data_IF_848768014760
#
_entry.id   IF_848768014760
#
_cell.length_a   1.000
_cell.length_b   1.000
_cell.length_c   1.000
_cell.angle_alpha   90.00
_cell.angle_beta   90.00
_cell.angle_gamma   90.00
#
_symmetry.space_group_name_H-M   'P 1'
#
loop_
_entity.id
_entity.type
_entity.pdbx_description
1 polymer ?
#
# COMPACT_ATOMS: atom_id res chain seq x y z
N UNK A 1 3.49 41.83 45.49
CA UNK A 1 2.84 40.76 44.77
C UNK A 1 2.29 41.96 43.66
N UNK A 2 2.13 41.31 42.19
CA UNK A 2 2.15 39.78 41.61
C UNK A 2 2.65 40.47 40.29
N UNK A 3 3.93 39.70 39.77
CA UNK A 3 4.00 39.85 38.25
C UNK A 3 5.13 38.52 38.02
N UNK A 4 4.95 37.58 37.49
CA UNK A 4 5.92 36.37 36.68
C UNK A 4 5.25 35.59 37.05
N UNK A 5 3.71 34.74 36.37
CA UNK A 5 3.44 33.31 36.07
C UNK A 5 2.57 33.63 34.78
N UNK A 6 2.73 34.09 33.91
CA UNK A 6 2.49 33.95 32.70
C UNK A 6 3.20 33.29 30.96
N UNK A 7 4.30 33.57 31.80
CA UNK A 7 5.30 32.78 30.64
C UNK A 7 5.83 30.97 30.41
N UNK A 8 5.37 30.51 31.79
CA UNK A 8 5.46 28.86 32.09
C UNK A 8 4.70 28.18 31.12
N UNK A 9 3.38 28.83 31.21
CA UNK A 9 2.16 27.97 30.64
C UNK A 9 1.78 27.91 29.07
N UNK A 10 2.71 29.08 28.41
CA UNK A 10 2.68 29.41 27.27
C UNK A 10 3.58 28.23 26.33
N UNK A 11 5.01 28.11 26.92
CA UNK A 11 5.66 26.93 26.52
C UNK A 11 5.00 25.62 26.39
N UNK A 12 4.77 25.77 27.97
CA UNK A 12 4.08 23.92 27.68
C UNK A 12 2.70 23.86 26.89
N UNK A 13 2.19 25.09 26.41
CA UNK A 13 0.64 24.91 25.44
C UNK A 13 1.35 24.94 23.79
N UNK A 14 2.77 25.36 24.10
CA UNK A 14 3.06 25.21 22.27
C UNK A 14 4.37 24.26 22.37
N UNK A 15 4.44 23.33 23.24
CA UNK A 15 4.93 22.11 23.09
C UNK A 15 4.18 21.17 23.53
N UNK A 16 2.76 20.91 23.76
CA UNK A 16 2.02 20.21 23.92
C UNK A 16 1.42 20.02 22.75
N UNK A 17 1.22 21.06 21.64
CA UNK A 17 0.92 21.64 20.14
C UNK A 17 1.37 20.60 19.45
N UNK A 18 3.15 20.89 19.77
CA UNK A 18 3.93 20.13 18.64
C UNK A 18 3.88 18.29 19.59
N UNK A 19 3.35 18.16 20.21
CA UNK A 19 3.45 16.78 20.27
C UNK A 19 2.50 15.99 20.20
N UNK A 20 0.72 16.60 20.26
CA UNK A 20 -0.20 16.48 19.09
C UNK A 20 -0.06 16.18 18.28
N UNK A 21 1.09 16.61 17.32
CA UNK A 21 0.70 16.76 16.14
C UNK A 21 1.68 15.58 15.32
N UNK A 22 2.18 15.26 16.42
CA UNK A 22 3.27 14.06 15.62
C UNK A 22 2.84 12.54 16.03
N UNK A 23 1.19 12.04 16.46
CA UNK A 23 0.57 11.07 16.77
C UNK A 23 -0.69 11.09 16.78
N UNK A 24 -1.38 12.02 15.31
CA UNK A 24 -2.39 11.77 14.49
C UNK A 24 -2.77 10.30 14.56
N UNK A 25 -3.41 9.71 15.13
CA UNK A 25 -4.03 8.51 15.17
C UNK A 25 -4.40 8.48 14.10
N UNK A 26 -4.67 7.40 13.01
CA UNK A 26 -4.72 6.85 11.29
C UNK A 26 -6.78 6.56 12.29
N UNK A 27 -7.40 7.05 11.27
CA UNK A 27 -8.85 6.47 11.25
C UNK A 27 -8.45 5.26 10.48
N UNK A 28 -9.44 4.50 9.99
CA UNK A 28 -9.27 2.96 9.48
C UNK A 28 -9.20 3.64 7.83
N UNK A 29 -9.24 4.36 7.12
CA UNK A 29 -9.50 5.13 5.73
C UNK A 29 -8.51 5.53 4.95
N UNK A 30 -7.38 5.30 4.55
CA UNK A 30 -6.38 5.87 3.67
C UNK A 30 -6.48 7.17 3.90
N UNK A 31 -5.64 8.03 3.86
CA UNK A 31 -4.99 9.43 3.61
C UNK A 31 -6.19 10.20 4.20
N UNK A 32 -5.65 11.20 5.37
CA UNK A 32 -6.12 12.45 5.77
C UNK A 32 -4.91 13.90 5.10
N UNK A 33 -5.19 13.59 4.42
CA UNK A 33 -4.23 14.68 3.07
C UNK A 33 -4.53 14.82 1.38
N UNK A 34 -5.53 14.22 1.80
CA UNK A 34 -6.09 14.65 0.25
C UNK A 34 -4.93 14.18 -0.91
N UNK A 35 -4.69 13.25 -0.92
CA UNK A 35 -3.43 12.22 -1.56
C UNK A 35 -4.48 11.25 -2.60
N UNK A 36 -3.73 10.95 -3.75
CA UNK A 36 -3.79 10.45 -4.63
C UNK A 36 -3.68 8.95 -4.92
N UNK A 37 -4.11 8.56 -5.60
CA UNK A 37 -4.34 6.73 -5.69
C UNK A 37 -4.15 6.65 -7.73
N UNK A 38 -3.59 5.77 -7.75
CA UNK A 38 -2.98 4.88 -9.05
C UNK A 38 -4.63 4.54 -9.36
N UNK A 39 -5.32 4.74 -10.60
CA UNK A 39 -6.47 4.36 -11.09
C UNK A 39 -5.93 2.91 -12.19
N UNK A 40 -6.42 1.88 -12.57
CA UNK A 40 -6.04 1.25 -13.37
C UNK A 40 -7.26 0.65 -14.47
N UNK A 41 -7.24 0.72 -15.52
CA UNK A 41 -8.33 0.37 -16.32
C UNK A 41 -8.93 -1.05 -16.47
N UNK A 42 -8.01 -2.13 -16.18
CA UNK A 42 -8.38 -3.87 -16.65
C UNK A 42 -7.77 -3.66 -17.63
N UNK A 43 -7.23 -3.53 -18.70
CA UNK A 43 -7.13 -3.72 -20.12
C UNK A 43 -5.76 -3.36 -20.79
N UNK A 44 -5.14 -2.13 -20.16
CA UNK A 44 -3.62 -1.85 -20.37
C UNK A 44 -2.77 -1.17 -19.81
N UNK A 45 -3.05 -1.26 -18.92
CA UNK A 45 -2.80 -0.06 -17.26
C UNK A 45 -1.49 -0.63 -16.76
N UNK A 46 -0.70 -0.13 -16.39
CA UNK A 46 0.64 -0.69 -15.50
C UNK A 46 1.50 -0.14 -14.91
N UNK A 47 2.34 -0.10 -13.97
CA UNK A 47 3.78 0.28 -13.76
C UNK A 47 4.76 -0.90 -13.51
N UNK A 48 5.77 -0.50 -14.77
CA UNK A 48 7.16 -0.94 -14.41
C UNK A 48 7.63 -0.91 -13.52
N UNK A 49 8.85 -1.30 -12.75
CA UNK A 49 9.32 -1.14 -11.94
C UNK A 49 10.74 -1.29 -12.06
N UNK A 50 10.74 -2.77 -12.41
CA UNK A 50 11.90 -3.25 -12.79
C UNK A 50 12.70 -4.06 -11.41
N UNK A 51 13.75 -4.56 -11.51
CA UNK A 51 14.96 -4.88 -10.36
C UNK A 51 14.58 -4.31 -9.11
N UNK A 52 13.82 -4.83 -7.95
CA UNK A 52 13.95 -4.11 -6.15
C UNK A 52 14.88 -4.37 -5.76
N UNK A 53 15.28 -6.30 -5.67
CA UNK A 53 15.52 -6.65 -4.74
C UNK A 53 15.63 -8.12 -4.66
N UNK A 54 16.56 -9.26 -3.91
CA UNK A 54 16.48 -10.30 -4.30
C UNK A 54 16.08 -11.10 -3.01
N UNK A 55 15.72 -10.53 -1.81
CA UNK A 55 15.62 -11.26 -0.66
C UNK A 55 13.93 -10.90 -0.24
N UNK A 56 13.06 -10.55 -1.14
CA UNK A 56 11.76 -10.01 -0.24
C UNK A 56 11.13 -11.02 0.25
N UNK A 57 10.15 -10.55 1.20
CA UNK A 57 9.64 -11.17 2.31
C UNK A 57 8.47 -11.08 2.66
N UNK A 58 7.88 -9.70 2.36
CA UNK A 58 6.59 -9.58 3.08
C UNK A 58 6.17 -8.28 1.46
N UNK A 59 4.44 -8.37 1.03
CA UNK A 59 4.52 -8.08 0.15
C UNK A 59 2.86 -6.87 0.84
N UNK A 60 2.84 -5.68 0.76
CA UNK A 60 1.34 -5.13 1.36
C UNK A 60 1.16 -3.71 0.53
N UNK A 61 -0.25 -3.45 0.40
CA UNK A 61 -1.15 -2.49 -0.70
C UNK A 61 -1.81 -2.25 0.08
N UNK A 62 -2.85 -0.48 -0.70
CA UNK A 62 -3.85 -0.35 -0.71
C UNK A 62 -4.65 -1.10 -1.73
N UNK A 63 -6.14 -1.40 -1.84
CA UNK A 63 -6.68 -1.97 -3.39
C UNK A 63 -8.23 -1.63 -3.17
N UNK A 64 -8.32 -1.74 -4.17
CA UNK A 64 -10.25 -1.13 -4.45
C UNK A 64 -9.83 -1.67 -5.71
N UNK A 65 -11.06 -2.95 -5.80
CA UNK A 65 -11.20 -3.36 -6.76
C UNK A 65 -12.52 -3.03 -7.83
N UNK A 66 -12.44 -2.85 -9.12
CA UNK A 66 -13.82 -2.65 -9.82
C UNK A 66 -14.04 -3.33 -9.89
N UNK A 67 -13.38 -4.60 -10.65
CA UNK A 67 -13.76 -5.84 -11.13
C UNK A 67 -13.30 -7.23 -10.04
N UNK A 68 -13.53 -7.94 -9.74
CA UNK A 68 -13.06 -9.33 -8.91
C UNK A 68 -13.57 -10.72 -9.73
N UNK A 69 -13.86 -10.54 -11.15
CA UNK A 69 -14.58 -11.12 -11.81
C UNK A 69 -13.23 -11.95 -12.52
N UNK A 70 -13.60 -13.84 -12.84
CA UNK A 70 -12.08 -14.08 -12.95
C UNK A 70 -10.86 -13.77 -12.38
N UNK A 71 -9.71 -13.66 -13.12
CA UNK A 71 -8.38 -13.44 -12.21
C UNK A 71 -8.16 -11.76 -12.67
N UNK A 72 -7.48 -11.45 -11.64
CA UNK A 72 -6.85 -9.74 -12.29
C UNK A 72 -5.75 -9.63 -11.34
N UNK A 73 -4.78 -9.56 -12.42
CA UNK A 73 -3.11 -9.55 -11.94
C UNK A 73 -2.85 -8.27 -10.80
N UNK A 74 -2.41 -8.36 -9.63
CA UNK A 74 -1.96 -6.78 -9.40
C UNK A 74 -0.60 -6.31 -8.86
N UNK A 75 -0.03 -7.56 -8.45
CA UNK A 75 1.96 -7.44 -8.55
C UNK A 75 2.52 -8.39 -8.87
N UNK A 76 3.54 -8.20 -10.24
CA UNK A 76 4.22 -9.14 -10.30
C UNK A 76 5.76 -8.74 -9.63
N UNK A 77 6.72 -10.12 -9.38
CA UNK A 77 7.90 -9.20 -8.90
C UNK A 77 8.50 -9.98 -9.61
N UNK A 78 8.77 -11.39 -10.18
CA UNK A 78 9.45 -11.72 -11.58
C UNK A 78 9.11 -12.90 -12.41
N UNK A 79 7.30 -12.60 -12.75
CA UNK A 79 6.98 -13.53 -13.66
C UNK A 79 6.70 -14.56 -13.05
N UNK A 80 7.05 -15.61 -12.01
CA UNK A 80 6.42 -17.08 -11.74
C UNK A 80 5.93 -16.72 -10.35
N UNK A 81 6.14 -15.63 -9.33
CA UNK A 81 5.63 -15.14 -7.84
C UNK A 81 5.54 -13.83 -8.18
N UNK A 82 3.61 -14.24 -8.15
CA UNK A 82 2.95 -12.34 -8.09
C UNK A 82 2.23 -12.95 -7.47
N UNK A 83 1.25 -11.86 -7.41
CA UNK A 83 -0.17 -11.62 -6.43
C UNK A 83 -1.73 -11.15 -7.49
N UNK A 84 -2.37 -12.30 -7.31
CA UNK A 84 -3.54 -11.96 -8.05
C UNK A 84 -4.88 -11.58 -7.28
N UNK A 85 -6.23 -11.54 -7.77
CA UNK A 85 -7.47 -11.52 -7.39
C UNK A 85 -8.26 -12.59 -8.01
N UNK A 86 -8.60 -13.71 -7.85
CA UNK A 86 -9.11 -14.75 -8.28
C UNK A 86 -10.47 -15.33 -7.82
N UNK A 87 -11.29 -14.92 -8.51
CA UNK A 87 -12.83 -14.63 -8.14
C UNK A 87 -13.43 -14.21 -7.12
N UNK A 88 -12.50 -12.70 -6.42
CA UNK A 88 -12.74 -12.22 -4.55
C UNK A 88 -11.92 -12.75 -4.29
N UNK A 89 -10.61 -14.03 -4.00
CA UNK A 89 -9.55 -14.07 -3.24
C UNK A 89 -8.56 -13.23 -3.41
N UNK A 90 -7.99 -12.71 -2.62
CA UNK A 90 -6.63 -12.40 -3.11
C UNK A 90 -5.60 -13.66 -3.04
N UNK A 91 -4.64 -14.30 -4.12
CA UNK A 91 -4.49 -15.27 -4.35
C UNK A 91 -2.83 -15.28 -4.39
N UNK A 92 -1.72 -15.44 -3.48
CA UNK A 92 -0.34 -15.71 -3.95
C UNK A 92 0.00 -16.74 -5.09
N UNK A 93 0.90 -16.99 -6.35
CA UNK A 93 0.91 -17.85 -7.14
C UNK A 93 3.11 -17.64 -6.82
N UNK A 94 3.35 -19.02 -7.40
CA UNK A 94 4.49 -18.74 -6.79
C UNK A 94 5.73 -18.62 -5.19
N UNK A 95 4.52 -18.07 -4.88
CA UNK A 95 5.05 -17.40 -3.35
C UNK A 95 4.87 -18.70 -2.62
N UNK A 96 5.86 -19.39 -1.71
CA UNK A 96 6.03 -20.74 -0.64
C UNK A 96 5.57 -20.47 0.47
N UNK A 97 4.13 -21.08 1.14
CA UNK A 97 3.97 -20.51 2.47
C UNK A 97 3.27 -19.67 3.12
N UNK A 98 2.63 -18.42 1.67
CA UNK A 98 2.60 -17.53 2.03
C UNK A 98 1.27 -17.75 3.18
N UNK A 99 1.74 -16.01 4.06
CA UNK A 99 0.50 -15.69 5.33
C UNK A 99 -0.57 -14.53 4.61
N UNK A 100 -1.50 -14.92 4.53
CA UNK A 100 -2.15 -13.69 3.85
C UNK A 100 -2.92 -12.54 5.43
N UNK A 101 -2.84 -11.57 5.01
CA UNK A 101 -3.54 -10.52 5.64
C UNK A 101 -4.79 -9.55 5.09
N UNK A 102 -5.64 -9.56 5.12
CA UNK A 102 -6.89 -8.56 4.87
C UNK A 102 -7.31 -7.70 6.31
N UNK A 103 -7.20 -6.19 6.08
CA UNK A 103 -7.27 -5.46 6.83
C UNK A 103 -6.90 -5.67 8.16
N UNK A 104 -5.21 -6.38 8.33
CA UNK A 104 -4.66 -6.89 9.28
C UNK A 104 -5.52 -8.16 9.91
N UNK A 105 -6.28 -8.27 9.04
CA UNK A 105 -6.96 -10.16 10.17
C UNK A 105 -6.09 -10.88 9.11
N UNK A 106 -5.22 -12.21 9.99
CA UNK A 106 -4.40 -13.12 9.39
C UNK A 106 -5.27 -14.40 8.90
N UNK A 107 -4.81 -14.87 7.80
CA UNK A 107 -5.68 -15.81 6.96
C UNK A 107 -6.68 -15.22 6.03
N UNK A 108 -7.62 -14.14 6.01
CA UNK A 108 -8.13 -13.81 5.48
C UNK A 108 -7.76 -12.76 3.75
N UNK A 109 -8.51 -13.76 3.04
CA UNK A 109 -8.04 -13.51 1.68
C UNK A 109 -9.62 -12.59 0.94
N UNK A 110 -10.37 -12.67 1.08
CA UNK A 110 -11.70 -12.46 0.78
C UNK A 110 -11.62 -10.78 0.10
N UNK A 111 -11.95 -10.40 -0.54
CA UNK A 111 -12.28 -9.02 -0.97
C UNK A 111 -13.89 -8.72 -1.50
N UNK A 112 -14.28 -7.62 -2.12
CA UNK A 112 -15.21 -7.23 -2.37
C UNK A 112 -15.38 -5.80 -3.40
N UNK A 113 -15.68 -5.95 -4.54
CA UNK A 113 -15.63 -4.65 -5.53
C UNK A 113 -16.20 -3.50 -4.82
N UNK A 114 -15.70 -1.92 -5.19
CA UNK A 114 -15.76 -0.85 -4.65
C UNK A 114 -15.50 -0.46 -3.03
N UNK A 115 -15.05 -1.53 -2.76
CA UNK A 115 -14.47 -0.98 -0.80
C UNK A 115 -12.98 -1.36 -0.77
N UNK A 116 -12.54 -0.26 0.15
CA UNK A 116 -11.17 -0.16 0.21
C UNK A 116 -10.34 -1.09 1.43
N UNK A 117 -9.36 -2.32 0.55
CA UNK A 117 -9.06 -3.11 1.60
C UNK A 117 -7.37 -2.60 1.84
N UNK A 118 -6.79 -2.97 2.92
CA UNK A 118 -5.13 -3.33 3.21
C UNK A 118 -5.16 -4.77 2.75
N UNK A 119 -4.19 -5.01 2.18
CA UNK A 119 -3.61 -6.47 1.77
C UNK A 119 -2.21 -6.79 2.10
N UNK A 120 -1.75 -7.67 2.73
CA UNK A 120 -0.55 -7.98 3.21
C UNK A 120 -0.29 -9.71 2.63
N UNK A 121 0.80 -9.97 2.26
CA UNK A 121 1.28 -11.59 1.48
C UNK A 121 2.75 -11.13 2.67
N UNK A 122 3.19 -12.34 3.38
CA UNK A 122 4.38 -13.00 4.20
C UNK A 122 4.80 -14.15 3.50
N UNK A 123 5.65 -14.23 3.68
CA UNK A 123 7.03 -15.32 3.49
C UNK A 123 7.62 -15.86 3.83
N UNK A 124 8.37 -16.72 4.68
CA UNK A 124 9.77 -16.89 5.31
C UNK A 124 10.67 -17.62 4.27
N UNK A 125 10.17 -17.79 2.95
CA UNK A 125 11.03 -18.23 2.03
C UNK A 125 11.33 -17.01 0.71
N UNK A 126 12.78 -16.33 0.75
CA UNK A 126 12.75 -14.50 -0.13
C UNK A 126 12.77 -15.14 -1.52
N UNK A 127 12.16 -14.31 -1.87
CA UNK A 127 11.26 -13.57 -3.41
C UNK A 127 12.44 -12.57 -3.74
N UNK A 128 13.11 -13.65 -4.84
CA UNK A 128 13.59 -12.39 -6.10
C UNK A 128 13.02 -11.81 -6.53
N UNK A 129 12.56 -10.73 -6.46
CA UNK A 129 11.92 -9.81 -6.91
C UNK A 129 12.50 -8.69 -7.73
N UNK A 130 13.02 -9.08 -9.59
CA UNK A 130 14.08 -9.12 -10.24
C UNK A 130 13.07 -8.43 -11.33
N UNK A 131 11.72 -8.60 -11.42
CA UNK A 131 10.96 -7.32 -12.40
C UNK A 131 9.29 -7.53 -11.78
N UNK A 132 9.37 -6.06 -11.05
CA UNK A 132 8.56 -5.60 -10.62
C UNK A 132 7.58 -5.06 -11.38
N UNK A 133 6.30 -5.61 -11.17
CA UNK A 133 5.25 -4.76 -12.08
C UNK A 133 4.13 -4.88 -11.17
N UNK A 134 3.10 -3.61 -11.41
CA UNK A 134 2.22 -3.32 -10.82
C UNK A 134 0.91 -3.22 -11.92
N UNK A 135 -0.36 -3.92 -11.67
CA UNK A 135 -1.55 -3.76 -12.45
C UNK A 135 -1.31 -5.28 -13.70
N UNK A 136 -0.67 -5.50 -13.79
CA UNK A 136 0.32 -6.66 -14.92
C UNK A 136 0.79 -7.91 -14.19
N UNK A 137 1.02 -9.24 -14.71
CA UNK A 137 2.12 -10.30 -14.93
C UNK A 137 2.91 -10.62 -16.31
N UNK A 138 3.98 -10.78 -16.28
CA UNK A 138 4.64 -10.72 -17.26
C UNK A 138 5.65 -11.82 -17.33
N UNK A 139 4.63 -12.90 -17.58
CA UNK A 139 5.75 -14.43 -16.95
C UNK A 139 6.58 -14.56 -18.56
N UNK A 140 7.39 -15.85 -18.26
CA UNK A 140 8.07 -16.47 -19.31
C UNK A 140 7.97 -16.64 -20.97
N UNK A 141 6.39 -16.84 -20.70
CA UNK A 141 5.48 -17.22 -21.61
C UNK A 141 4.88 -15.65 -22.52
N UNK A 142 5.19 -14.51 -22.10
CA UNK A 142 4.63 -13.19 -22.50
C UNK A 142 3.90 -12.88 -21.14
N UNK A 143 3.02 -11.74 -21.42
CA UNK A 143 2.22 -10.96 -20.41
C UNK A 143 1.10 -11.37 -20.66
N UNK A 144 0.35 -11.40 -19.75
CA UNK A 144 -0.74 -11.73 -19.50
C UNK A 144 -1.95 -10.62 -19.74
N UNK A 145 -3.57 -11.36 -20.43
CA UNK A 145 -4.21 -10.28 -20.37
C UNK A 145 -5.23 -10.05 -19.54
N UNK A 146 -5.05 -10.51 -18.09
CA UNK A 146 -5.68 -10.45 -16.91
C UNK A 146 -5.35 -9.20 -16.07
N UNK A 147 -5.14 -7.60 -16.89
CA UNK A 147 -4.94 -6.96 -16.07
C UNK A 147 -5.69 -6.10 -14.97
N UNK A 148 -5.34 -5.56 -13.90
CA UNK A 148 -5.77 -5.14 -12.72
C UNK A 148 -7.16 -4.23 -13.19
N UNK A 149 -8.09 -4.27 -12.85
CA UNK A 149 -9.09 -3.04 -12.59
C UNK A 149 -9.87 -2.54 -11.67
N UNK A 150 -9.39 -1.40 -11.38
CA UNK A 150 -9.33 -0.43 -9.60
C UNK A 150 -8.46 0.60 -9.33
N UNK A 151 -8.22 0.33 -8.29
CA UNK A 151 -7.61 1.44 -7.78
C UNK A 151 -6.37 0.75 -6.45
N UNK A 152 -5.11 1.21 -7.09
CA UNK A 152 -4.34 0.69 -5.96
C UNK A 152 -3.31 1.71 -5.47
N UNK A 153 -3.25 1.92 -3.93
CA UNK A 153 -2.05 2.50 -3.41
C UNK A 153 -0.81 2.23 -2.20
N UNK A 154 -0.23 3.01 -1.88
CA UNK A 154 0.75 2.66 -0.90
C UNK A 154 1.30 1.51 -0.76
N UNK A 155 1.99 0.93 -1.94
CA UNK A 155 2.57 -0.27 -2.28
C UNK A 155 4.22 -0.50 -1.95
N UNK A 156 4.05 -1.55 -0.97
CA UNK A 156 5.31 -2.12 0.03
C UNK A 156 6.14 -2.92 -0.47
N UNK A 157 7.53 -3.09 -0.39
CA UNK A 157 8.00 -4.67 -0.37
C UNK A 157 9.12 -4.53 0.51
N UNK A 158 9.18 -5.31 1.46
CA UNK A 158 10.12 -5.59 2.67
C UNK A 158 11.13 -6.78 2.38
N UNK A 159 12.25 -7.13 2.90
CA UNK A 159 13.33 -7.67 3.08
C UNK A 159 13.16 -8.44 4.27
N UNK A 160 11.96 -8.61 4.84
CA UNK A 160 11.87 -9.26 6.54
C UNK A 160 10.43 -9.41 6.61
N UNK A 161 10.14 -10.58 6.89
CA UNK A 161 9.03 -10.79 7.52
C UNK A 161 8.13 -10.45 8.58
N UNK A 162 7.53 -9.43 8.08
CA UNK A 162 6.82 -8.52 9.19
C UNK A 162 5.88 -8.92 9.88
N UNK A 163 5.76 -9.14 11.02
CA UNK A 163 5.12 -9.53 12.18
C UNK A 163 3.83 -8.88 12.16
N UNK A 164 2.15 -9.72 12.18
CA UNK A 164 0.82 -9.34 12.10
C UNK A 164 0.86 -7.80 13.41
N UNK A 165 1.66 -7.85 14.75
CA UNK A 165 1.66 -6.14 14.67
C UNK A 165 2.13 -5.20 13.90
N UNK A 166 3.18 -5.34 13.04
CA UNK A 166 3.75 -4.89 12.02
C UNK A 166 2.90 -4.18 11.18
N UNK A 167 2.24 -5.18 10.34
CA UNK A 167 1.33 -5.20 9.43
C UNK A 167 -0.01 -4.62 9.76
N UNK A 168 -0.36 -4.46 10.95
CA UNK A 168 -1.41 -3.89 11.98
C UNK A 168 -0.81 -2.42 12.15
N UNK A 169 0.45 -2.21 12.27
CA UNK A 169 0.66 -0.93 12.32
C UNK A 169 1.04 0.08 10.37
N UNK A 170 1.38 -1.15 9.32
CA UNK A 170 1.29 -0.63 8.20
C UNK A 170 -0.07 -0.16 7.34
N UNK A 171 -0.80 -1.08 8.08
CA UNK A 171 -2.67 -1.11 7.95
C UNK A 171 -2.67 0.30 8.97
N UNK A 172 -2.19 0.65 9.69
CA UNK A 172 -3.21 2.12 10.54
C UNK A 172 -1.94 2.87 10.45
N UNK A 173 -1.30 3.32 9.72
CA UNK A 173 -0.51 4.72 8.99
C UNK A 173 0.37 4.51 7.54
N UNK A 174 0.64 5.49 7.10
CA UNK A 174 2.17 5.61 6.45
C UNK A 174 3.04 6.01 7.17
N UNK A 175 4.01 4.69 6.40
CA UNK A 175 5.55 5.66 7.25
C UNK A 175 5.57 7.13 7.18
N UNK A 176 6.47 7.60 8.42
CA UNK A 176 6.76 9.09 8.57
C UNK A 176 8.29 9.38 7.64
N UNK A 177 9.11 8.43 7.95
CA UNK A 177 9.92 8.51 6.95
C UNK A 177 10.77 6.93 6.55
N UNK A 178 10.48 7.01 5.59
CA UNK A 178 10.61 5.57 4.86
C UNK A 178 11.95 5.12 4.49
N UNK A 179 12.69 6.51 3.73
CA UNK A 179 14.07 6.40 3.42
C UNK A 179 14.94 5.72 4.59
N UNK A 180 14.78 5.47 5.97
CA UNK A 180 15.36 5.08 7.06
C UNK A 180 15.46 4.41 7.44
N UNK A 181 13.62 3.67 6.65
CA UNK A 181 13.41 1.94 7.02
C UNK A 181 14.56 0.49 6.00
N UNK A 182 15.28 0.52 6.76
CA UNK A 182 16.44 -0.21 6.24
C UNK A 182 15.94 -1.47 5.04
N UNK A 183 14.87 -2.03 5.73
CA UNK A 183 14.51 -3.76 5.20
C UNK A 183 13.04 -2.96 4.42
N UNK A 184 13.14 -1.71 4.34
CA UNK A 184 12.07 -1.03 3.40
C UNK A 184 12.62 -1.18 1.76
N UNK A 185 12.25 -1.86 1.04
CA UNK A 185 13.19 -1.98 -0.44
C UNK A 185 12.29 -1.14 -2.00
N UNK A 186 10.70 -1.41 -1.13
CA UNK A 186 10.48 -0.42 -2.38
C UNK A 186 8.99 -0.07 -1.48
N UNK A 187 8.87 1.82 -1.89
CA UNK A 187 7.71 2.41 -1.33
C UNK A 187 6.53 3.01 -2.33
N UNK A 188 6.10 2.83 -3.46
CA UNK A 188 5.06 3.75 -4.17
C UNK A 188 4.07 3.97 -3.64
N UNK A 189 3.97 5.22 -2.72
CA UNK A 189 3.26 6.00 -2.04
C UNK A 189 1.89 6.49 -3.39
N UNK A 190 2.00 6.23 -4.51
CA UNK A 190 0.99 6.48 -5.63
C UNK A 190 0.10 7.35 -5.11
N UNK A 191 0.94 8.79 -4.54
CA UNK A 191 0.01 10.15 -4.30
C UNK A 191 0.36 11.20 -5.50
N UNK A 192 1.36 11.16 -6.17
CA UNK A 192 1.40 12.32 -6.63
C UNK A 192 0.38 13.01 -7.54
N UNK A 193 -0.31 13.64 -7.73
CA UNK A 193 -1.71 14.25 -8.24
C UNK A 193 -1.65 14.02 -9.87
N UNK A 194 -0.52 14.26 -10.77
CA UNK A 194 -0.34 13.80 -12.05
C UNK A 194 1.31 13.23 -12.05
N UNK A 195 1.59 12.68 -13.41
CA UNK A 195 2.69 12.39 -14.02
C UNK A 195 2.71 10.89 -14.57
N UNK A 196 3.83 10.75 -14.96
CA UNK A 196 4.14 8.54 -15.58
C UNK A 196 5.07 8.14 -14.92
N UNK A 197 5.36 9.28 -13.26
CA UNK A 197 6.01 7.86 -12.49
C UNK A 197 5.67 7.79 -11.21
N UNK A 198 6.24 6.46 -10.75
CA UNK A 198 5.76 6.04 -9.47
C UNK A 198 6.50 6.56 -8.55
N UNK A 199 6.90 7.24 -7.75
CA UNK A 199 7.93 7.56 -7.39
C UNK A 199 7.95 6.69 -5.77
N UNK A 200 9.11 5.90 -5.96
CA UNK A 200 9.76 4.97 -4.89
C UNK A 200 10.60 6.10 -3.39
N UNK A 201 9.79 5.92 -2.05
CA UNK A 201 10.19 6.60 -1.37
C UNK A 201 11.56 5.84 -0.18
N UNK A 202 11.60 4.81 -0.53
CA UNK A 202 12.62 3.66 0.04
C UNK A 202 13.51 4.48 -0.23
N UNK A 203 15.03 3.67 0.60
CA UNK A 203 16.18 4.01 -0.07
C UNK A 203 16.77 3.27 -1.15
N UNK A 204 15.67 2.23 -1.83
CA UNK A 204 16.66 1.45 -2.95
C UNK A 204 16.12 2.71 -4.21
N UNK A 205 15.50 3.55 -4.33
CA UNK A 205 14.97 4.81 -5.11
C UNK A 205 14.69 3.58 -6.39
N UNK A 206 13.94 2.53 -6.64
CA UNK A 206 13.31 1.97 -7.96
C UNK A 206 11.70 2.28 -7.93
N UNK A 207 12.29 3.52 -9.06
CA UNK A 207 11.15 4.38 -9.12
C UNK A 207 9.99 3.49 -10.53
N UNK A 208 8.94 3.44 -10.56
CA UNK A 208 8.17 2.68 -11.50
C UNK A 208 7.84 3.87 -12.65
N UNK A 209 7.99 3.28 -13.97
CA UNK A 209 7.24 4.01 -15.01
C UNK A 209 5.41 3.61 -14.92
N UNK A 210 4.60 4.47 -14.97
CA UNK A 210 3.48 4.42 -15.32
C UNK A 210 3.24 4.36 -17.16
N UNK A 211 2.71 3.11 -17.29
CA UNK A 211 1.82 3.06 -18.84
C UNK A 211 0.11 3.29 -18.35
N UNK A 212 -0.80 3.82 -19.07
CA UNK A 212 -1.95 3.99 -19.14
C UNK A 212 -3.22 4.59 -17.84
N UNK A 213 -2.33 3.89 -16.92
CA UNK A 213 -2.64 4.02 -15.60
C UNK A 213 -2.81 5.61 -15.24
N UNK A 214 -3.90 6.15 -14.41
CA UNK A 214 -3.79 7.95 -14.30
C UNK A 214 -4.38 8.09 -12.38
N UNK A 215 -3.43 9.03 -11.78
CA UNK A 215 -3.91 9.25 -10.76
C UNK A 215 -5.20 9.95 -10.58
N UNK A 216 -6.28 9.41 -9.42
CA UNK A 216 -7.34 9.95 -9.17
C UNK A 216 -7.21 10.09 -7.89
N UNK A 217 -8.33 10.88 -7.30
CA UNK A 217 -8.26 11.20 -6.04
C UNK A 217 -8.50 9.93 -4.93
N UNK A 218 -7.72 9.51 -4.24
CA UNK A 218 -8.38 8.49 -3.18
C UNK A 218 -8.97 8.76 -2.14
N UNK A 219 -10.67 8.57 -2.46
CA UNK A 219 -10.94 8.35 -1.46
C UNK A 219 -11.96 9.87 -1.31
N UNK A 220 -12.84 10.16 -1.86
CA UNK A 220 -13.89 11.01 -1.31
C UNK A 220 -15.11 10.40 -1.56
N UNK A 221 -14.90 10.71 0.39
CA UNK A 221 -16.29 10.63 1.02
C UNK A 221 -15.52 10.82 2.16
N UNK A 222 -16.00 11.62 2.58
CA UNK A 222 -16.23 12.79 3.98
C UNK A 222 -17.32 13.65 3.89
N UNK A 223 -18.57 13.85 3.17
CA UNK A 223 -19.35 15.16 3.55
C UNK A 223 -19.61 14.54 5.30
N UNK A 224 -19.07 15.11 6.24
CA UNK A 224 -19.84 15.04 7.69
C UNK A 224 -20.69 14.06 7.90
N UNK A 225 -20.69 13.20 8.15
CA UNK A 225 -21.98 12.20 9.18
C UNK A 225 -22.10 10.35 8.91
N UNK A 226 -20.74 10.08 8.91
CA UNK A 226 -21.18 8.24 9.33
C UNK A 226 -20.79 7.64 10.21
N UNK A 227 -21.31 7.48 11.38
CA UNK A 227 -20.45 6.62 12.46
C UNK A 227 -20.10 5.18 11.80
N UNK A 228 -18.81 4.98 11.67
CA UNK A 228 -18.26 4.01 11.66
C UNK A 228 -16.66 3.85 11.89
N UNK A 229 -16.75 3.15 13.16
CA UNK A 229 -15.64 3.09 13.99
C UNK A 229 -16.11 2.64 15.07
N UNK A 230 -17.19 2.46 15.44
CA UNK A 230 -18.15 1.62 16.80
C UNK A 230 -18.96 0.28 16.59
N UNK A 231 -17.98 -0.92 16.08
CA UNK A 231 -18.87 -1.83 16.17
C UNK A 231 -17.82 -3.08 16.34
N UNK A 232 -17.77 -3.50 17.30
CA UNK A 232 -17.49 -5.01 18.10
C UNK A 232 -15.60 -4.83 18.46
#
# INVERSE_FOLDING_TARGET
AVRAVAMTRASNLTHATMERVMSQNFDAKGNEAGGSALDFNGVDDWVDVGAVHDDIQTISFWIQADAVDGTRNVIDLNGADYISIVGGEVTAVGITSPTYYINAVAGEQTITTGTWYHVAVTTANPIDADDVDIGRVVTASGSDDDYFDGKIDEVRLWDDVRTADEIKASYNRSLSDPYEEANLKLYLRMNNETGTVAFDHSSSMAHGTINGATYTSGSISWTSNSNLGNDG
#
